data_IF_056319681360
#
_entry.id   IF_056319681360
#
_cell.length_a   1.000
_cell.length_b   1.000
_cell.length_c   1.000
_cell.angle_alpha   90.00
_cell.angle_beta   90.00
_cell.angle_gamma   90.00
#
_symmetry.space_group_name_H-M   'P 1'
#
loop_
_entity.id
_entity.type
_entity.pdbx_description
1 polymer ?
#
# COMPACT_ATOMS: atom_id res chain seq x y z
N UNK A 1 -0.78 30.39 -35.62
CA UNK A 1 -1.69 31.19 -33.95
C UNK A 1 -2.77 29.80 -33.93
N UNK A 2 -2.25 29.23 -32.91
CA UNK A 2 -3.81 28.22 -32.70
C UNK A 2 -5.64 28.82 -32.15
N UNK A 3 -6.40 28.55 -32.60
CA UNK A 3 -7.51 28.52 -32.25
C UNK A 3 -7.84 29.10 -30.63
N UNK A 4 -8.42 30.69 -30.66
CA UNK A 4 -8.55 30.87 -29.22
C UNK A 4 -10.08 30.46 -29.16
N UNK A 5 -10.44 30.43 -27.79
CA UNK A 5 -11.67 30.00 -27.05
C UNK A 5 -11.71 31.54 -26.57
N UNK A 6 -12.69 32.17 -26.48
CA UNK A 6 -13.44 33.24 -25.47
C UNK A 6 -14.24 32.29 -24.60
N UNK A 7 -13.36 32.69 -22.81
CA UNK A 7 -13.94 32.31 -21.75
C UNK A 7 -14.75 33.62 -20.70
N UNK A 8 -15.59 33.50 -20.61
CA UNK A 8 -16.43 34.54 -19.20
C UNK A 8 -16.67 33.76 -18.32
N UNK A 9 -15.73 34.74 -16.97
CA UNK A 9 -15.90 33.69 -15.50
C UNK A 9 -15.79 35.50 -14.96
N UNK A 10 -17.22 35.08 -14.06
CA UNK A 10 -17.31 36.18 -13.23
C UNK A 10 -16.23 36.31 -11.78
N UNK A 11 -15.44 37.05 -11.10
CA UNK A 11 -14.59 37.20 -10.54
C UNK A 11 -15.16 37.94 -8.76
N UNK A 12 -14.70 37.89 -8.05
CA UNK A 12 -14.94 38.55 -6.33
C UNK A 12 -14.50 40.51 -7.32
N UNK A 13 -15.27 41.08 -6.47
CA UNK A 13 -14.98 42.41 -6.92
C UNK A 13 -13.52 42.98 -6.45
N UNK A 14 -13.10 42.30 -5.11
CA UNK A 14 -11.70 42.47 -4.53
C UNK A 14 -10.33 42.42 -5.42
N UNK A 15 -10.76 41.28 -5.80
CA UNK A 15 -9.78 40.44 -6.96
C UNK A 15 -9.40 41.36 -8.21
N UNK A 16 -10.93 41.81 -8.63
CA UNK A 16 -10.57 42.90 -9.92
C UNK A 16 -10.27 44.02 -9.23
N UNK A 17 -10.28 44.18 -8.13
CA UNK A 17 -9.76 45.62 -8.39
C UNK A 17 -8.33 45.43 -7.75
N UNK A 18 -7.77 44.26 -6.93
CA UNK A 18 -6.30 44.39 -6.95
C UNK A 18 -5.81 44.05 -8.51
N UNK A 19 -6.32 43.22 -9.35
CA UNK A 19 -5.60 43.08 -10.77
C UNK A 19 -5.90 44.50 -11.39
N UNK A 20 -6.72 45.29 -11.57
CA UNK A 20 -7.12 46.15 -12.02
C UNK A 20 -5.65 47.20 -11.82
N UNK A 21 -5.59 47.57 -10.00
CA UNK A 21 -4.39 48.57 -9.67
C UNK A 21 -3.38 47.72 -9.66
N UNK A 22 -2.84 46.86 -9.72
CA UNK A 22 -1.36 45.87 -10.15
C UNK A 22 -1.26 46.09 -11.28
N UNK A 23 -2.08 45.80 -12.64
CA UNK A 23 -1.69 45.10 -13.88
C UNK A 23 -2.22 46.74 -15.07
N UNK A 24 -1.25 46.90 -15.27
CA UNK A 24 -1.57 48.08 -17.06
C UNK A 24 -2.62 47.88 -17.48
N UNK A 25 -3.56 48.53 -18.26
CA UNK A 25 -4.83 48.68 -19.35
C UNK A 25 -3.91 47.93 -20.40
N UNK A 26 -4.75 46.74 -21.77
CA UNK A 26 -3.93 46.06 -22.38
C UNK A 26 -3.71 44.97 -21.58
N UNK A 27 -3.02 44.61 -20.83
CA UNK A 27 -2.06 43.69 -20.75
C UNK A 27 -2.87 42.54 -19.55
N UNK A 28 -3.81 42.72 -19.19
CA UNK A 28 -4.97 42.15 -18.34
C UNK A 28 -5.44 40.66 -18.54
N UNK A 29 -5.32 40.77 -19.97
CA UNK A 29 -5.77 39.74 -20.62
C UNK A 29 -4.35 38.85 -21.15
N UNK A 30 -3.43 39.42 -21.08
CA UNK A 30 -1.90 38.51 -20.92
C UNK A 30 -2.08 37.68 -19.46
N UNK A 31 -1.99 38.71 -18.24
CA UNK A 31 -1.90 38.17 -17.13
C UNK A 31 -2.89 36.84 -16.92
N UNK A 32 -4.16 37.09 -16.84
CA UNK A 32 -5.36 36.14 -16.52
C UNK A 32 -4.62 34.47 -17.67
N UNK A 33 -4.89 34.64 -18.89
CA UNK A 33 -4.25 33.87 -20.04
C UNK A 33 -3.13 33.17 -19.10
N UNK A 34 -1.63 33.86 -18.86
CA UNK A 34 -0.55 33.06 -18.24
C UNK A 34 -0.81 32.82 -17.19
N UNK A 35 -1.64 33.04 -15.48
CA UNK A 35 -1.82 32.56 -14.36
C UNK A 35 -2.75 31.01 -15.10
N UNK A 36 -3.28 30.78 -16.10
CA UNK A 36 -4.43 30.11 -16.24
C UNK A 36 -3.63 28.96 -16.93
N UNK A 37 -2.70 29.03 -17.59
CA UNK A 37 -0.92 28.10 -18.39
C UNK A 37 -0.58 27.75 -17.31
N UNK A 38 -0.09 28.66 -16.14
CA UNK A 38 0.60 28.31 -14.92
C UNK A 38 0.02 27.22 -13.96
N UNK A 39 -1.13 27.20 -13.68
CA UNK A 39 -2.05 26.72 -13.36
C UNK A 39 -1.93 25.28 -13.67
N UNK A 40 -2.64 25.25 -15.19
CA UNK A 40 -2.73 23.82 -15.73
C UNK A 40 -1.49 23.21 -15.84
N UNK A 41 -0.49 23.64 -16.40
CA UNK A 41 0.81 22.66 -16.40
C UNK A 41 1.41 22.35 -15.03
N UNK A 42 1.08 22.96 -13.49
CA UNK A 42 1.16 22.61 -12.10
C UNK A 42 0.49 21.33 -11.86
N UNK A 43 -0.79 21.41 -12.16
CA UNK A 43 -2.07 20.66 -12.00
C UNK A 43 -1.94 19.57 -12.86
N UNK A 44 -1.61 17.90 -12.10
CA UNK A 44 -0.98 16.89 -12.91
C UNK A 44 -2.16 16.43 -13.67
N UNK A 45 -2.45 15.70 -14.66
CA UNK A 45 -3.48 15.87 -15.73
C UNK A 45 -4.12 14.17 -15.01
N UNK A 46 -5.78 14.49 -14.82
CA UNK A 46 -6.47 13.04 -14.26
C UNK A 46 -5.95 11.80 -15.40
N UNK A 47 -6.38 11.89 -16.14
CA UNK A 47 -6.09 11.26 -17.18
C UNK A 47 -4.38 10.49 -17.06
N UNK A 48 -3.43 11.42 -17.03
CA UNK A 48 -1.85 10.73 -16.87
C UNK A 48 -1.83 10.22 -15.60
N UNK A 49 -2.33 10.84 -14.56
CA UNK A 49 -2.26 10.14 -13.10
C UNK A 49 -2.64 8.80 -13.03
N UNK A 50 -3.84 8.42 -14.01
CA UNK A 50 -4.57 6.90 -14.18
C UNK A 50 -3.84 6.16 -15.12
N UNK A 51 -3.22 6.65 -16.09
CA UNK A 51 -2.00 5.90 -17.00
C UNK A 51 -0.76 5.65 -15.98
N UNK A 52 -0.64 6.28 -15.01
CA UNK A 52 1.05 5.89 -14.99
C UNK A 52 -0.23 4.59 -13.23
N UNK A 53 -0.57 5.32 -12.57
CA UNK A 53 -1.66 4.03 -11.23
C UNK A 53 -1.96 2.38 -12.07
N UNK A 54 -2.51 2.92 -13.30
CA UNK A 54 -2.60 1.64 -14.12
C UNK A 54 -0.89 0.52 -14.48
N UNK A 55 -0.04 1.59 -14.73
CA UNK A 55 1.30 1.01 -15.15
C UNK A 55 1.90 0.51 -13.89
N UNK A 56 1.84 0.97 -12.84
CA UNK A 56 2.99 0.86 -11.55
C UNK A 56 2.03 -0.64 -10.77
N UNK A 57 0.63 -0.50 -10.96
CA UNK A 57 -0.26 -1.47 -10.49
C UNK A 57 0.30 -2.97 -11.45
N UNK A 58 0.60 -2.72 -12.74
CA UNK A 58 0.49 -3.75 -13.69
C UNK A 58 2.13 -4.08 -13.29
N UNK A 59 2.69 -3.73 -13.14
CA UNK A 59 4.48 -3.43 -12.70
C UNK A 59 4.75 -3.96 -10.88
N UNK A 60 3.97 -4.26 -10.74
CA UNK A 60 3.62 -4.56 -9.14
C UNK A 60 3.24 -6.15 -9.47
N UNK A 61 2.12 -6.49 -10.53
CA UNK A 61 1.43 -7.83 -10.69
C UNK A 61 2.86 -8.64 -11.04
N UNK A 62 3.37 -8.35 -12.01
CA UNK A 62 4.50 -9.22 -12.71
C UNK A 62 5.58 -9.16 -11.82
N UNK A 63 6.27 -8.15 -10.84
CA UNK A 63 7.39 -8.38 -9.73
C UNK A 63 6.45 -9.50 -8.55
N UNK A 64 4.90 -9.46 -8.42
CA UNK A 64 4.65 -10.15 -7.45
C UNK A 64 4.92 -12.12 -7.86
N UNK A 65 4.79 -12.18 -9.45
CA UNK A 65 4.51 -13.40 -9.89
C UNK A 65 6.24 -14.07 -10.11
N UNK A 66 6.97 -12.83 -10.74
CA UNK A 66 8.23 -13.37 -10.44
C UNK A 66 9.00 -13.58 -8.95
N UNK A 67 9.08 -12.84 -7.94
CA UNK A 67 8.76 -13.33 -6.43
C UNK A 67 8.50 -14.87 -6.32
N UNK A 68 7.08 -14.96 -6.48
CA UNK A 68 6.46 -16.88 -6.60
C UNK A 68 7.24 -17.41 -7.56
N UNK A 69 8.00 -17.22 -8.59
CA UNK A 69 8.37 -18.38 -9.48
C UNK A 69 9.72 -18.88 -8.52
N UNK A 70 10.63 -16.99 -8.34
CA UNK A 70 12.07 -17.79 -7.13
C UNK A 70 11.76 -18.24 -5.90
N UNK A 71 10.42 -18.27 -5.50
CA UNK A 71 10.27 -18.63 -4.30
C UNK A 71 9.36 -20.47 -4.76
N UNK A 72 9.28 -20.71 -5.34
CA UNK A 72 8.59 -22.11 -5.88
C UNK A 72 9.62 -22.64 -6.51
N UNK A 73 11.04 -22.51 -7.10
CA UNK A 73 12.19 -22.80 -7.00
C UNK A 73 13.09 -22.96 -5.82
N UNK A 74 12.66 -22.33 -4.88
CA UNK A 74 13.06 -22.18 -3.46
C UNK A 74 14.89 -21.53 -3.47
N UNK A 75 14.83 -20.40 -4.54
CA UNK A 75 16.23 -19.99 -5.03
C UNK A 75 15.76 -18.15 -4.19
N UNK A 76 14.93 -17.89 -4.13
CA UNK A 76 14.50 -16.48 -3.31
C UNK A 76 15.01 -17.17 -1.71
N UNK A 77 16.41 -16.60 -1.67
CA UNK A 77 16.41 -16.72 -0.24
C UNK A 77 16.11 -14.96 0.46
N UNK A 78 15.95 -14.88 1.47
CA UNK A 78 15.81 -14.16 2.49
C UNK A 78 17.06 -13.91 3.21
N UNK A 79 17.74 -12.67 3.35
CA UNK A 79 18.40 -12.57 4.59
C UNK A 79 17.88 -12.65 5.81
N UNK A 80 18.46 -13.80 6.54
CA UNK A 80 17.62 -13.58 8.31
C UNK A 80 17.86 -11.99 8.60
N UNK A 81 16.49 -11.43 9.09
CA UNK A 81 16.55 -10.03 9.84
C UNK A 81 16.37 -9.04 8.87
N UNK A 82 16.60 -9.32 7.29
CA UNK A 82 16.18 -7.87 6.69
C UNK A 82 14.62 -7.24 6.43
N UNK A 83 14.06 -8.68 6.65
CA UNK A 83 12.04 -8.57 6.32
C UNK A 83 11.47 -8.34 7.58
N UNK A 84 11.41 -7.32 8.56
CA UNK A 84 10.52 -6.85 9.48
C UNK A 84 8.68 -7.67 9.41
N UNK A 85 8.49 -8.77 10.02
CA UNK A 85 6.98 -9.76 10.13
C UNK A 85 6.05 -8.70 10.04
N UNK A 86 6.55 -7.47 11.08
CA UNK A 86 4.77 -6.28 10.74
C UNK A 86 4.85 -5.32 9.99
N UNK A 87 5.81 -5.23 9.21
CA UNK A 87 4.82 -4.81 7.63
C UNK A 87 4.16 -5.36 7.21
N UNK A 88 3.44 -6.26 7.81
CA UNK A 88 1.90 -7.17 7.06
C UNK A 88 0.93 -6.63 8.00
N UNK A 89 1.57 -6.05 9.08
CA UNK A 89 0.20 -6.19 9.93
C UNK A 89 -0.47 -4.82 9.46
N UNK A 90 -1.73 -4.50 9.83
CA UNK A 90 -2.66 -3.11 9.29
C UNK A 90 -3.12 -2.68 10.62
N UNK A 91 -3.11 -3.23 11.31
CA UNK A 91 -3.82 -2.52 13.11
C UNK A 91 -2.67 -3.36 13.87
N UNK A 92 -3.32 -2.98 15.38
CA UNK A 92 -2.80 -3.59 16.93
C UNK A 92 -2.72 -4.79 17.29
N UNK A 93 -4.15 -5.60 16.24
CA UNK A 93 -4.65 -7.20 16.92
C UNK A 93 -3.34 -7.85 15.82
N UNK A 94 -3.42 -7.39 14.25
CA UNK A 94 -2.16 -8.13 13.45
C UNK A 94 -0.68 -8.05 14.27
N UNK A 95 -0.20 -6.83 15.35
CA UNK A 95 0.55 -6.64 15.63
C UNK A 95 0.87 -8.15 16.89
N UNK A 96 -0.36 -7.63 17.60
CA UNK A 96 0.08 -8.76 18.66
C UNK A 96 -0.28 -10.48 18.29
N UNK A 97 -0.95 -10.87 17.08
CA UNK A 97 -0.74 -12.19 16.35
C UNK A 97 0.78 -12.36 16.01
N UNK A 98 1.29 -11.35 15.11
CA UNK A 98 2.57 -11.83 14.64
C UNK A 98 3.49 -11.89 15.87
N UNK A 99 3.03 -10.85 16.92
CA UNK A 99 4.59 -11.18 18.17
C UNK A 99 4.22 -12.17 18.82
N UNK A 100 2.56 -12.88 18.70
CA UNK A 100 3.20 -13.88 19.87
C UNK A 100 3.31 -15.08 18.92
N UNK A 101 3.36 -14.82 17.56
CA UNK A 101 4.18 -16.28 16.55
C UNK A 101 5.53 -16.11 16.35
N UNK A 102 5.97 -14.59 16.65
CA UNK A 102 7.71 -14.88 16.94
C UNK A 102 8.09 -15.36 18.26
N UNK A 103 7.51 -15.16 19.06
CA UNK A 103 8.00 -15.65 20.61
C UNK A 103 7.86 -16.92 20.61
N UNK A 104 6.50 -17.45 20.11
CA UNK A 104 5.97 -18.98 20.18
C UNK A 104 6.07 -19.85 19.46
N UNK A 105 6.49 -19.35 17.88
CA UNK A 105 6.50 -19.95 16.34
C UNK A 105 5.96 -20.85 16.10
N UNK A 106 4.47 -20.77 16.90
CA UNK A 106 3.52 -21.52 16.34
C UNK A 106 2.30 -21.15 17.57
N UNK A 107 0.85 -20.78 16.89
CA UNK A 107 -0.29 -20.98 17.69
C UNK A 107 -1.50 -21.72 16.77
N UNK A 108 -2.35 -22.45 17.98
CA UNK A 108 -3.75 -22.35 17.19
C UNK A 108 -4.70 -21.50 17.15
N UNK A 109 -5.56 -21.23 15.94
CA UNK A 109 -6.56 -19.95 15.97
C UNK A 109 -7.10 -20.12 17.86
N UNK A 110 -7.21 -21.06 18.35
CA UNK A 110 -8.36 -20.56 19.76
C UNK A 110 -7.16 -20.19 20.63
N UNK A 111 -5.54 -20.37 20.73
CA UNK A 111 -4.87 -20.16 21.79
C UNK A 111 -4.96 -18.70 20.98
N UNK A 112 -4.79 -18.30 19.54
CA UNK A 112 -4.52 -16.65 19.48
C UNK A 112 -5.65 -15.84 20.27
N UNK A 113 -7.03 -15.97 19.57
CA UNK A 113 -8.41 -15.70 20.24
C UNK A 113 -8.58 -15.85 21.75
N UNK A 114 -7.71 -16.71 22.51
CA UNK A 114 -7.74 -16.27 24.10
C UNK A 114 -6.72 -15.37 24.55
N UNK A 115 -5.58 -15.11 23.78
CA UNK A 115 -4.88 -14.28 24.38
C UNK A 115 -5.22 -12.96 24.02
N UNK A 116 -5.29 -12.88 22.38
CA UNK A 116 -5.81 -11.48 22.16
C UNK A 116 -7.58 -11.13 22.55
N UNK A 117 -8.11 -12.03 23.43
CA UNK A 117 -9.45 -11.86 23.56
C UNK A 117 -10.61 -11.49 23.02
N UNK A 118 -10.59 -12.02 21.63
CA UNK A 118 -11.40 -11.76 20.71
C UNK A 118 -12.21 -13.16 20.33
N UNK A 119 -12.82 -13.30 19.31
CA UNK A 119 -13.52 -14.10 18.45
C UNK A 119 -12.53 -15.35 17.30
N UNK A 120 -12.54 -16.33 17.25
CA UNK A 120 -11.51 -17.17 16.44
C UNK A 120 -11.63 -16.71 15.22
N UNK A 121 -12.89 -16.86 14.62
CA UNK A 121 -13.21 -16.49 12.82
C UNK A 121 -12.53 -14.79 13.04
N UNK A 122 -12.53 -14.18 13.60
CA UNK A 122 -11.77 -12.97 13.14
C UNK A 122 -10.17 -13.04 13.23
N UNK A 123 -9.85 -13.98 14.24
CA UNK A 123 -8.43 -14.30 14.20
C UNK A 123 -7.62 -15.00 12.65
N UNK A 124 -8.82 -16.14 12.32
CA UNK A 124 -8.42 -16.68 11.04
C UNK A 124 -8.76 -16.06 10.24
N UNK A 125 -9.48 -14.74 9.84
CA UNK A 125 -9.67 -13.97 8.87
C UNK A 125 -8.24 -13.16 9.12
N UNK A 126 -7.46 -12.66 10.25
CA UNK A 126 -6.81 -11.66 10.14
C UNK A 126 -5.25 -12.29 10.09
N UNK A 127 -5.14 -13.72 10.30
CA UNK A 127 -3.86 -14.50 9.94
C UNK A 127 -3.66 -14.93 8.18
N UNK A 128 -5.25 -14.82 7.96
CA UNK A 128 -5.17 -15.42 6.12
C UNK A 128 -4.93 -13.94 5.55
N UNK A 129 -5.21 -12.92 5.34
CA UNK A 129 -5.01 -11.47 5.40
C UNK A 129 -3.20 -11.21 5.44
N UNK A 130 -2.47 -11.47 6.43
CA UNK A 130 -1.50 -11.67 6.65
C UNK A 130 -0.82 -12.78 5.69
N UNK A 131 -1.01 -13.64 5.68
CA UNK A 131 -0.59 -15.15 4.58
C UNK A 131 -0.51 -14.26 3.42
N UNK A 132 -1.77 -13.83 3.01
CA UNK A 132 -1.51 -13.24 1.63
C UNK A 132 -0.87 -12.13 1.55
N UNK A 133 -1.02 -11.41 2.06
CA UNK A 133 -0.29 -9.57 1.80
C UNK A 133 1.42 -9.91 1.67
N UNK A 134 2.06 -11.05 2.60
CA UNK A 134 3.10 -11.40 2.32
C UNK A 134 3.38 -12.05 1.07
N UNK A 135 2.49 -13.18 1.02
CA UNK A 135 2.85 -14.32 0.12
C UNK A 135 2.57 -13.61 -1.75
N UNK A 136 2.19 -11.95 -1.30
CA UNK A 136 1.84 -10.97 -2.74
C UNK A 136 3.26 -10.51 -2.76
N UNK A 137 3.53 -9.99 -1.43
CA UNK A 137 4.60 -8.75 -2.07
C UNK A 137 6.27 -9.37 -1.51
N UNK A 138 5.78 -10.35 -1.23
CA UNK A 138 7.66 -11.44 -1.05
C UNK A 138 7.73 -12.38 -1.87
N UNK A 139 6.68 -13.22 -2.44
CA UNK A 139 6.43 -14.48 -2.69
C UNK A 139 6.62 -15.81 -2.04
N UNK A 140 6.74 -15.26 -0.67
CA UNK A 140 6.06 -16.51 0.19
C UNK A 140 5.86 -15.89 1.58
N UNK A 141 4.57 -17.16 1.99
CA UNK A 141 3.81 -16.11 3.29
C UNK A 141 4.93 -16.25 4.52
N UNK A 142 4.60 -15.46 5.37
CA UNK A 142 5.76 -14.82 6.62
C UNK A 142 4.47 -16.47 7.50
N UNK A 143 3.37 -16.36 7.59
CA UNK A 143 2.68 -17.09 8.50
C UNK A 143 2.23 -18.10 7.49
N UNK A 144 1.76 -19.45 7.81
CA UNK A 144 1.42 -20.24 7.17
C UNK A 144 1.22 -21.38 8.34
N UNK A 145 -0.74 -22.14 7.87
CA UNK A 145 -1.35 -22.76 8.19
C UNK A 145 -0.65 -24.43 8.03
N UNK A 146 -0.29 -25.66 9.05
CA UNK A 146 -0.43 -26.88 8.96
C UNK A 146 -1.27 -27.81 9.86
N UNK A 147 -2.02 -28.39 8.75
CA UNK A 147 -2.99 -29.36 9.15
C UNK A 147 -2.59 -30.31 10.28
N UNK A 148 -1.44 -30.91 10.00
CA UNK A 148 -0.43 -31.64 10.84
C UNK A 148 -0.47 -31.68 12.19
N UNK A 149 0.46 -32.28 12.78
CA UNK A 149 0.91 -32.10 14.10
C UNK A 149 2.15 -31.73 14.16
N UNK A 150 2.27 -30.55 15.02
CA UNK A 150 3.73 -29.82 14.89
C UNK A 150 4.50 -29.32 16.17
N UNK A 151 5.40 -29.49 16.96
CA UNK A 151 5.78 -29.31 17.88
C UNK A 151 4.73 -29.23 19.38
N UNK A 152 3.47 -30.00 18.62
CA UNK A 152 2.79 -30.99 20.08
C UNK A 152 1.69 -29.85 19.66
N UNK A 153 1.59 -29.26 18.68
CA UNK A 153 -0.07 -28.60 18.19
C UNK A 153 -0.49 -29.04 17.40
N UNK A 154 -1.84 -29.48 16.68
CA UNK A 154 -2.39 -30.01 15.82
C UNK A 154 -3.14 -28.68 14.97
N UNK A 155 -3.48 -28.91 13.71
CA UNK A 155 -3.55 -27.35 12.90
C UNK A 155 -3.77 -25.86 13.84
N UNK A 156 -2.32 -26.04 12.93
CA UNK A 156 -2.03 -24.40 14.03
C UNK A 156 -1.46 -23.38 12.81
N UNK A 157 -0.82 -22.23 13.14
CA UNK A 157 -0.10 -21.73 12.37
C UNK A 157 1.10 -21.22 12.69
N UNK A 158 1.99 -21.17 11.97
CA UNK A 158 3.47 -20.73 12.05
C UNK A 158 4.04 -20.05 11.56
N UNK A 159 5.12 -19.59 11.79
CA UNK A 159 5.91 -18.07 11.42
C UNK A 159 7.32 -19.41 11.29
N UNK A 160 7.31 -18.63 9.58
CA UNK A 160 8.61 -19.20 9.04
C UNK A 160 9.58 -18.75 9.75
N UNK A 161 11.00 -19.63 10.00
CA UNK A 161 12.44 -19.69 10.55
C UNK A 161 12.79 -18.48 10.13
N UNK A 162 13.10 -18.48 8.52
CA UNK A 162 13.37 -17.29 8.07
C UNK A 162 13.32 -15.54 8.62
N UNK A 163 12.05 -15.53 9.43
CA UNK A 163 11.73 -14.25 9.68
C UNK A 163 11.99 -14.05 11.42
N UNK A 164 12.31 -15.09 12.08
CA UNK A 164 12.73 -14.96 13.88
C UNK A 164 14.09 -14.99 13.77
N UNK A 165 13.90 -13.59 14.44
CA UNK A 165 15.87 -13.33 14.87
C UNK A 165 15.80 -14.15 16.01
N UNK A 166 17.30 -14.40 16.22
CA UNK A 166 17.95 -15.03 17.17
C UNK A 166 18.08 -14.54 18.18
#
# INVERSE_FOLDING_TARGET
MNKLAVISAKIPDEVYKELALRIPEGERSNFIREAIIEKLEKTPRPDKILELEQKISKLEADLSEIKKYLAELEVLTYEKGKVNPHAFCIDEIDHKIVDYLLNYRGATTTELAEFIKTNRWFVLNRLRKIQRLSKKQLGKSIVEYYAGEKSGKKKAWWIREEFVEV
#
